data_IF_313549191882
#
_entry.id   IF_313549191882
#
_cell.length_a   1.000
_cell.length_b   1.000
_cell.length_c   1.000
_cell.angle_alpha   90.00
_cell.angle_beta   90.00
_cell.angle_gamma   90.00
#
_symmetry.space_group_name_H-M   'P 1'
#
loop_
_entity.id
_entity.type
_entity.pdbx_description
1 polymer ?
#
# COMPACT_ATOMS: atom_id res chain seq x y z
N UNK A 1 -22.85 -61.84 -32.62
CA UNK A 1 -22.00 -60.92 -32.49
C UNK A 1 -21.96 -59.57 -32.54
N UNK A 2 -22.55 -58.59 -31.42
CA UNK A 2 -23.27 -57.68 -31.02
C UNK A 2 -22.64 -56.31 -31.22
N UNK A 3 -23.33 -55.50 -32.33
CA UNK A 3 -21.72 -54.36 -33.00
C UNK A 3 -22.70 -53.34 -32.49
N UNK A 4 -23.38 -53.19 -31.41
CA UNK A 4 -24.05 -52.35 -30.43
C UNK A 4 -23.62 -51.48 -29.54
N UNK A 5 -22.50 -52.20 -29.24
CA UNK A 5 -22.14 -51.17 -27.65
C UNK A 5 -20.78 -50.59 -27.61
N UNK A 6 -20.26 -49.74 -29.00
CA UNK A 6 -19.38 -48.66 -29.25
C UNK A 6 -19.63 -47.70 -29.34
N UNK A 7 -20.44 -47.23 -29.76
CA UNK A 7 -21.36 -45.95 -30.08
C UNK A 7 -21.70 -44.78 -28.71
N UNK A 8 -22.39 -45.99 -27.81
CA UNK A 8 -22.72 -44.81 -26.47
C UNK A 8 -21.33 -44.55 -25.62
N UNK A 9 -20.16 -44.81 -25.79
CA UNK A 9 -19.04 -44.75 -25.23
C UNK A 9 -18.66 -43.20 -25.36
N UNK A 10 -18.56 -43.17 -26.97
CA UNK A 10 -18.14 -42.23 -27.27
C UNK A 10 -18.75 -40.67 -26.81
N UNK A 11 -19.90 -40.54 -27.15
CA UNK A 11 -21.54 -39.90 -26.32
C UNK A 11 -20.71 -39.37 -24.61
N UNK A 12 -20.34 -40.25 -23.77
CA UNK A 12 -20.36 -39.73 -22.71
C UNK A 12 -19.40 -39.52 -22.13
N UNK A 13 -18.25 -40.20 -22.86
CA UNK A 13 -16.53 -39.36 -22.65
C UNK A 13 -16.44 -38.06 -23.34
N UNK A 14 -17.30 -37.35 -24.13
CA UNK A 14 -17.67 -36.50 -24.49
C UNK A 14 -18.28 -35.17 -23.52
N UNK A 15 -19.23 -35.89 -23.31
CA UNK A 15 -19.79 -34.90 -21.77
C UNK A 15 -19.79 -34.70 -20.88
N UNK A 16 -18.26 -35.61 -20.47
CA UNK A 16 -17.51 -35.57 -19.25
C UNK A 16 -16.75 -34.70 -19.19
N UNK A 17 -15.93 -35.02 -20.41
CA UNK A 17 -15.00 -33.70 -20.77
C UNK A 17 -15.31 -32.21 -20.79
N UNK A 18 -16.73 -31.83 -21.66
CA UNK A 18 -17.27 -30.62 -21.41
C UNK A 18 -17.88 -30.02 -19.34
N UNK A 19 -18.09 -31.11 -19.28
CA UNK A 19 -18.76 -30.81 -18.11
C UNK A 19 -17.00 -30.39 -17.31
N UNK A 20 -16.17 -31.15 -17.26
CA UNK A 20 -14.71 -31.05 -16.29
C UNK A 20 -14.61 -29.53 -17.40
N UNK A 21 -14.28 -29.49 -18.29
CA UNK A 21 -13.52 -27.87 -18.71
C UNK A 21 -14.98 -26.93 -18.21
N UNK A 22 -15.93 -26.59 -17.96
CA UNK A 22 -16.91 -25.85 -17.77
C UNK A 22 -16.40 -25.71 -16.13
N UNK A 23 -16.43 -26.78 -15.06
CA UNK A 23 -16.27 -26.47 -13.73
C UNK A 23 -14.68 -26.23 -13.44
N UNK A 24 -13.87 -26.09 -14.47
CA UNK A 24 -12.40 -25.50 -14.29
C UNK A 24 -12.47 -23.79 -14.56
N UNK A 25 -13.65 -23.30 -15.51
CA UNK A 25 -13.56 -21.63 -15.23
C UNK A 25 -14.51 -20.54 -14.52
N UNK A 26 -14.83 -21.33 -13.58
CA UNK A 26 -15.47 -20.69 -12.36
C UNK A 26 -14.94 -20.58 -11.29
N UNK A 27 -13.26 -20.56 -11.28
CA UNK A 27 -12.39 -20.26 -10.40
C UNK A 27 -12.88 -18.80 -9.96
N UNK A 28 -13.28 -18.74 -9.02
CA UNK A 28 -13.93 -16.83 -8.20
C UNK A 28 -12.26 -16.16 -8.39
N UNK A 29 -11.85 -15.12 -8.96
CA UNK A 29 -10.71 -14.39 -9.04
C UNK A 29 -10.98 -13.98 -7.73
N UNK A 30 -10.13 -14.44 -6.62
CA UNK A 30 -9.66 -14.14 -5.72
C UNK A 30 -8.72 -12.91 -5.98
N UNK A 31 -9.35 -11.65 -5.73
CA UNK A 31 -9.33 -10.25 -5.67
C UNK A 31 -7.37 -10.71 -4.52
N UNK A 32 -6.57 -10.77 -4.95
CA UNK A 32 -5.27 -10.83 -3.91
C UNK A 32 -5.42 -8.65 -3.46
N UNK A 33 -6.01 -8.44 -2.46
CA UNK A 33 -5.64 -7.34 -2.26
C UNK A 33 -4.15 -6.98 -1.97
N UNK A 34 -3.18 -6.86 -2.67
CA UNK A 34 -2.41 -6.26 -3.00
C UNK A 34 -1.94 -5.54 -1.70
N UNK A 35 -2.04 -6.31 -0.08
CA UNK A 35 -1.40 -5.58 1.16
C UNK A 35 -0.21 -4.42 0.40
N UNK A 36 -0.18 -3.39 0.32
CA UNK A 36 0.87 -2.56 0.20
C UNK A 36 1.69 -3.21 1.79
N UNK A 37 2.51 -3.25 1.35
CA UNK A 37 4.06 -3.55 2.83
C UNK A 37 4.31 -2.16 3.34
N UNK A 38 3.84 -1.18 2.77
CA UNK A 38 3.53 0.05 3.03
C UNK A 38 2.35 0.64 4.24
N UNK A 39 2.31 0.88 5.72
CA UNK A 39 1.44 1.45 6.07
C UNK A 39 0.12 1.96 5.46
N UNK A 40 -0.80 2.26 6.28
CA UNK A 40 -2.01 2.61 6.18
C UNK A 40 -1.99 3.69 6.04
N UNK A 41 -2.04 4.68 5.48
CA UNK A 41 -1.97 6.56 5.27
C UNK A 41 -3.17 7.16 6.24
N UNK A 42 -3.96 6.37 5.87
CA UNK A 42 -5.30 7.36 7.00
C UNK A 42 -5.09 7.28 7.99
N UNK A 43 -4.38 5.98 9.20
CA UNK A 43 -4.41 5.84 10.41
C UNK A 43 -2.90 6.69 10.43
N UNK A 44 -2.12 6.75 9.38
CA UNK A 44 -0.56 7.66 9.80
C UNK A 44 -1.52 9.23 10.05
N UNK A 45 -2.21 9.64 8.90
CA UNK A 45 -2.65 10.78 9.13
C UNK A 45 -3.12 10.93 11.03
N UNK A 46 -3.83 10.08 11.14
CA UNK A 46 -4.55 10.41 12.61
C UNK A 46 -3.71 10.61 13.63
N UNK A 47 -2.16 9.46 13.30
CA UNK A 47 -1.20 9.05 14.27
C UNK A 47 -0.42 11.32 14.54
N UNK A 48 -0.40 10.80 13.23
CA UNK A 48 0.55 12.93 12.91
C UNK A 48 -0.46 13.95 13.43
N UNK A 49 -1.95 13.87 13.41
CA UNK A 49 -2.84 14.96 14.25
C UNK A 49 -3.09 14.51 15.25
N UNK A 50 -2.67 13.46 15.98
CA UNK A 50 -2.49 13.55 17.69
C UNK A 50 -1.37 13.88 18.38
N UNK A 51 0.26 13.73 17.41
CA UNK A 51 1.09 13.32 18.33
C UNK A 51 1.69 14.91 17.40
N UNK A 52 1.86 14.98 16.28
CA UNK A 52 2.67 15.87 15.73
C UNK A 52 2.44 17.59 15.14
N UNK A 53 0.72 17.59 15.19
CA UNK A 53 0.30 18.83 14.77
C UNK A 53 1.11 20.00 16.44
N UNK A 54 1.27 19.87 17.39
CA UNK A 54 2.04 20.75 18.24
C UNK A 54 3.12 21.57 17.19
N UNK A 55 3.73 21.12 16.69
CA UNK A 55 5.06 21.28 16.31
C UNK A 55 4.94 21.43 14.60
N UNK A 56 3.93 20.61 13.82
CA UNK A 56 4.40 20.27 12.62
C UNK A 56 3.16 20.53 11.99
N UNK A 57 3.28 21.38 10.57
CA UNK A 57 2.03 21.19 10.19
C UNK A 57 2.11 19.95 9.23
N UNK A 58 0.48 19.49 9.41
CA UNK A 58 0.52 17.72 9.16
C UNK A 58 -0.02 17.55 7.48
N UNK A 59 -1.06 18.68 7.11
CA UNK A 59 -1.64 18.65 5.71
C UNK A 59 -1.27 19.78 4.63
N UNK A 60 -0.29 20.81 4.98
CA UNK A 60 0.06 21.69 4.40
C UNK A 60 1.10 22.33 4.57
N UNK A 61 1.92 23.30 3.88
CA UNK A 61 3.22 23.77 3.93
C UNK A 61 3.33 24.95 4.75
N UNK A 62 4.27 25.02 5.50
CA UNK A 62 3.93 25.84 6.71
C UNK A 62 5.31 26.78 6.27
N UNK A 63 5.14 28.51 6.71
CA UNK A 63 6.54 29.18 6.29
C UNK A 63 7.67 29.24 7.51
N UNK A 64 6.89 29.06 8.83
CA UNK A 64 7.56 29.53 10.10
C UNK A 64 7.45 28.11 11.40
N UNK A 65 8.56 27.52 12.07
CA UNK A 65 8.69 26.90 12.68
C UNK A 65 9.40 25.10 12.47
N UNK A 66 8.79 24.33 12.83
CA UNK A 66 8.88 22.93 12.55
C UNK A 66 8.79 22.55 11.04
N UNK A 67 9.64 22.14 9.73
CA UNK A 67 9.55 21.81 8.67
C UNK A 67 7.77 20.94 8.31
N UNK A 68 6.86 21.42 7.92
CA UNK A 68 5.41 21.14 7.52
C UNK A 68 5.83 19.38 7.25
N UNK A 69 5.17 18.56 6.94
CA UNK A 69 4.71 17.04 6.34
C UNK A 69 5.00 17.40 4.66
N UNK A 70 4.58 17.89 4.12
CA UNK A 70 4.27 18.56 2.51
C UNK A 70 5.55 18.68 2.32
N UNK A 71 6.20 19.45 2.88
CA UNK A 71 7.65 20.09 3.34
C UNK A 71 9.19 18.71 2.99
N UNK A 72 8.66 18.49 3.95
CA UNK A 72 9.46 16.73 4.74
C UNK A 72 9.33 15.69 2.92
N UNK A 73 7.85 15.56 2.91
CA UNK A 73 7.99 14.78 1.56
C UNK A 73 8.32 14.94 0.11
N UNK A 74 8.14 16.58 -0.03
CA UNK A 74 8.92 16.91 -1.03
C UNK A 74 10.57 17.13 -1.08
N UNK A 75 11.51 16.74 0.05
CA UNK A 75 12.94 16.79 0.16
C UNK A 75 13.39 15.76 -0.48
N UNK A 76 14.37 16.03 -1.51
CA UNK A 76 14.88 14.99 -2.52
C UNK A 76 15.43 13.64 -1.15
N UNK A 77 15.72 14.19 -0.22
CA UNK A 77 16.74 12.93 0.66
C UNK A 77 15.44 12.72 1.29
N UNK A 78 14.24 12.98 1.06
CA UNK A 78 12.71 11.58 2.00
C UNK A 78 12.72 10.60 1.35
N UNK A 79 12.79 9.35 2.03
CA UNK A 79 12.51 7.82 1.58
C UNK A 79 11.97 7.62 2.61
N UNK A 80 11.15 6.20 2.86
CA UNK A 80 10.96 5.75 3.93
C UNK A 80 11.79 5.03 4.52
N UNK A 81 13.09 4.35 4.28
CA UNK A 81 14.30 4.47 5.39
C UNK A 81 14.48 5.38 5.82
N UNK A 82 14.25 6.99 5.12
CA UNK A 82 14.94 7.85 6.23
C UNK A 82 14.37 8.07 6.98
N UNK A 83 12.36 8.24 7.09
CA UNK A 83 11.96 8.58 8.06
C UNK A 83 11.63 7.67 8.68
N UNK A 84 12.18 6.16 8.61
CA UNK A 84 11.95 5.31 9.71
C UNK A 84 13.20 5.17 10.88
N UNK A 85 14.36 6.02 10.05
CA UNK A 85 15.52 6.61 10.76
C UNK A 85 15.40 7.43 11.74
N UNK A 86 14.62 8.58 10.94
CA UNK A 86 14.40 10.21 11.67
C UNK A 86 13.29 9.60 12.97
N UNK A 87 12.22 9.55 12.72
CA UNK A 87 11.47 9.12 13.85
C UNK A 87 11.82 7.90 14.77
N UNK A 88 13.09 7.78 14.73
CA UNK A 88 13.44 6.74 15.88
C UNK A 88 14.62 7.62 16.20
N UNK A 89 15.41 8.43 15.90
CA UNK A 89 16.70 9.29 16.51
C UNK A 89 16.03 10.34 17.27
N UNK A 90 16.31 10.89 18.11
CA UNK A 90 16.18 12.30 18.66
C UNK A 90 17.01 12.96 17.64
N UNK A 91 16.48 14.24 17.15
CA UNK A 91 16.95 15.32 16.69
C UNK A 91 16.69 16.42 16.71
N UNK A 92 17.48 17.71 17.26
CA UNK A 92 17.21 18.56 17.91
C UNK A 92 16.21 19.31 18.51
N UNK A 93 15.44 19.89 18.59
CA UNK A 93 14.16 20.05 19.62
C UNK A 93 12.78 19.10 19.10
N UNK A 94 13.13 18.16 18.72
CA UNK A 94 11.41 17.41 18.47
C UNK A 94 12.28 16.35 19.69
N UNK A 95 10.72 15.91 20.38
CA UNK A 95 11.15 15.02 21.58
C UNK A 95 11.13 13.52 21.07
N UNK A 96 11.97 13.23 21.66
CA UNK A 96 11.75 11.70 21.71
C UNK A 96 10.55 10.82 21.39
N UNK A 97 9.73 10.67 21.10
CA UNK A 97 8.16 9.72 20.63
C UNK A 97 8.55 8.21 20.44
N UNK A 98 8.06 7.92 21.21
CA UNK A 98 8.05 6.10 21.05
C UNK A 98 6.97 5.97 20.42
N UNK A 99 6.70 5.65 18.94
CA UNK A 99 5.74 5.38 18.27
C UNK A 99 5.97 3.66 18.24
N UNK A 100 4.79 3.07 18.12
CA UNK A 100 4.58 1.20 17.72
C UNK A 100 5.14 1.74 16.36
N UNK A 101 5.81 0.11 15.70
CA UNK A 101 6.52 0.07 14.40
C UNK A 101 5.03 0.37 13.40
N UNK A 102 4.10 -0.68 13.50
CA UNK A 102 3.14 -0.42 12.91
C UNK A 102 2.88 0.87 12.32
N UNK A 103 2.49 1.86 13.43
CA UNK A 103 2.00 3.46 13.39
C UNK A 103 2.82 3.71 12.31
N UNK A 104 4.42 3.66 13.00
CA UNK A 104 5.23 4.39 12.27
C UNK A 104 5.22 4.17 11.00
N UNK A 105 5.00 3.17 10.46
CA UNK A 105 4.90 2.52 8.67
C UNK A 105 4.03 3.12 8.40
N UNK A 106 2.41 3.49 9.03
CA UNK A 106 1.32 4.14 8.57
C UNK A 106 1.90 5.58 8.80
N UNK A 107 2.72 5.75 9.51
CA UNK A 107 2.92 7.31 9.42
C UNK A 107 3.38 7.80 8.22
N UNK A 108 4.74 6.88 7.85
CA UNK A 108 5.69 6.76 6.65
C UNK A 108 4.66 7.02 5.59
N UNK A 109 3.81 6.26 5.46
CA UNK A 109 3.07 5.82 4.33
C UNK A 109 2.45 7.53 4.14
N UNK A 110 1.65 8.27 4.94
CA UNK A 110 0.81 9.03 4.78
C UNK A 110 2.17 10.07 4.59
N UNK A 111 3.06 10.27 5.07
CA UNK A 111 3.98 11.54 4.82
C UNK A 111 4.63 11.67 2.59
N UNK A 112 4.84 10.11 2.61
CA UNK A 112 5.17 9.89 1.30
C UNK A 112 4.34 10.24 0.16
N UNK A 113 3.12 10.09 0.73
CA UNK A 113 1.89 9.91 0.30
C UNK A 113 1.58 11.52 -0.34
N UNK A 114 1.57 12.60 0.69
CA UNK A 114 1.72 13.96 0.26
C UNK A 114 2.97 14.85 -0.86
N UNK A 115 3.69 13.92 -1.05
CA UNK A 115 4.79 14.24 -2.41
C UNK A 115 3.87 14.47 -3.26
N UNK A 116 4.19 15.85 -3.85
CA UNK A 116 3.88 16.30 -5.32
C UNK A 116 4.54 15.46 -6.52
N UNK A 117 3.92 15.31 -7.22
CA UNK A 117 4.10 14.85 -8.87
C UNK A 117 5.43 15.74 -9.07
N UNK A 118 6.89 15.39 -9.19
CA UNK A 118 8.19 16.39 -9.70
C UNK A 118 6.99 16.76 -11.26
N UNK A 119 7.42 18.17 -11.58
CA UNK A 119 7.00 18.44 -12.76
C UNK A 119 7.68 17.95 -14.05
N UNK A 120 7.64 17.40 -14.91
CA UNK A 120 8.03 17.23 -16.27
C UNK A 120 10.12 17.72 -16.54
N UNK A 121 10.94 17.36 -16.16
CA UNK A 121 12.04 18.87 -16.59
C UNK A 121 11.79 19.07 -17.71
N UNK A 122 11.21 19.82 -18.66
CA UNK A 122 11.63 20.53 -19.90
C UNK A 122 13.39 20.48 -20.13
N UNK A 123 13.71 19.16 -21.05
CA UNK A 123 14.80 19.42 -21.83
C UNK A 123 14.82 20.34 -22.73
#
# INVERSE_FOLDING_TARGET
MNICSVENYKGAVGMARLALIILMLTIPAVSATAQSDGGNPLIGRQTAATLCVPCHQVDESRRDGAPSFVDIANMPSTTALSLKVFLRSSHKEMPNLIIPNSETDDLIAYILGLRQPSAPRRR
#
